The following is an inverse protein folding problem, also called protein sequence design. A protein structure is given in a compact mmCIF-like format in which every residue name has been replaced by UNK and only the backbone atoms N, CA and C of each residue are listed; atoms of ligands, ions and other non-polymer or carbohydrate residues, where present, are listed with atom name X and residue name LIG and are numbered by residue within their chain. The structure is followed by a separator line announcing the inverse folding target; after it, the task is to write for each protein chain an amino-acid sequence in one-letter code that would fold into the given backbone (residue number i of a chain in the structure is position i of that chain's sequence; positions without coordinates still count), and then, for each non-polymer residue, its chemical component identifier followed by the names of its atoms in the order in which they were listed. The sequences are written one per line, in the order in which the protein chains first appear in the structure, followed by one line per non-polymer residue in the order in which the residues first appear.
data_IF_867500578371
#
_entry.id   IF_867500578371
#
_cell.length_a   1.000
_cell.length_b   1.000
_cell.length_c   1.000
_cell.angle_alpha   90.00
_cell.angle_beta   90.00
_cell.angle_gamma   90.00
#
_symmetry.space_group_name_H-M   'P 1'
#
loop_
_entity.id
_entity.type
_entity.pdbx_description
1 polymer ?
#
# COMPACT_ATOMS: atom_id res chain seq x y z
N UNK A 1 4.97 -28.90 23.30
CA UNK A 1 4.43 -27.40 22.61
C UNK A 1 3.77 -27.94 21.86
N UNK A 2 2.36 -27.55 21.85
CA UNK A 2 1.47 -27.63 20.59
C UNK A 2 2.04 -26.80 19.66
N UNK A 3 2.11 -27.36 18.50
CA UNK A 3 2.22 -26.64 17.04
C UNK A 3 0.81 -25.47 17.06
N UNK A 4 1.35 -24.40 17.13
CA UNK A 4 -0.21 -23.51 16.64
C UNK A 4 -0.22 -24.18 15.26
N UNK A 5 -1.79 -24.71 14.81
CA UNK A 5 -1.93 -24.52 13.40
C UNK A 5 -2.11 -23.68 12.66
N UNK A 6 -1.28 -22.90 12.40
CA UNK A 6 -1.36 -21.71 11.97
C UNK A 6 -2.58 -21.54 10.41
N UNK A 7 -3.01 -22.64 9.68
CA UNK A 7 -3.42 -23.23 8.18
C UNK A 7 -5.08 -23.04 8.51
N UNK A 8 -5.38 -23.10 9.95
CA UNK A 8 -6.60 -23.24 10.38
C UNK A 8 -7.06 -21.89 10.95
N UNK A 9 -6.14 -21.11 11.71
CA UNK A 9 -6.07 -19.67 12.63
C UNK A 9 -6.12 -18.19 11.77
N UNK A 10 -5.08 -18.58 10.07
CA UNK A 10 -5.06 -17.35 9.70
C UNK A 10 -5.03 -17.46 8.09
N UNK A 11 -5.49 -16.89 6.93
CA UNK A 11 -5.31 -17.12 5.70
C UNK A 11 -4.24 -15.77 5.36
N UNK A 12 -4.01 -15.98 4.06
CA UNK A 12 -2.63 -14.78 3.10
C UNK A 12 -4.00 -13.96 2.72
N UNK A 13 -3.62 -12.59 2.42
CA UNK A 13 -4.31 -11.53 1.92
C UNK A 13 -3.36 -10.85 1.01
N UNK A 14 -3.67 -10.18 -0.20
CA UNK A 14 -3.06 -9.59 -0.84
C UNK A 14 -4.01 -8.42 -1.56
N UNK A 15 -3.08 -7.16 -1.20
CA UNK A 15 -3.95 -6.01 -1.52
C UNK A 15 -3.53 -5.30 -2.58
N UNK A 16 -4.01 -5.23 -3.97
CA UNK A 16 -3.36 -4.14 -4.89
C UNK A 16 -4.04 -3.01 -5.51
N UNK A 17 -3.42 -1.66 -5.21
CA UNK A 17 -4.13 -0.52 -6.08
C UNK A 17 -3.29 0.02 -7.25
N UNK A 18 -3.53 -0.21 -8.22
CA UNK A 18 -3.56 0.65 -9.28
C UNK A 18 -3.62 2.03 -9.48
N UNK A 19 -3.38 3.37 -9.37
CA UNK A 19 -3.51 4.82 -9.32
C UNK A 19 -2.47 5.39 -10.08
N UNK A 20 -3.52 5.94 -10.71
CA UNK A 20 -2.37 7.24 -12.13
C UNK A 20 -1.69 8.28 -11.31
N UNK A 21 -0.49 8.09 -11.66
CA UNK A 21 0.24 9.35 -10.93
C UNK A 21 0.54 10.71 -11.57
N UNK A 22 -0.23 10.73 -12.34
CA UNK A 22 -0.78 12.34 -13.55
C UNK A 22 1.47 12.75 -13.59
N UNK A 23 2.51 11.97 -13.43
CA UNK A 23 3.87 12.47 -13.35
C UNK A 23 3.90 12.29 -14.74
N UNK A 24 5.08 12.72 -15.50
CA UNK A 24 5.73 12.61 -17.13
C UNK A 24 6.83 12.82 -16.93
N UNK A 25 8.21 12.26 -17.09
CA UNK A 25 9.44 13.05 -17.55
C UNK A 25 9.28 14.25 -18.54
N UNK A 26 9.94 15.11 -18.56
CA UNK A 26 9.91 16.92 -19.04
C UNK A 26 11.57 16.65 -19.74
N UNK A 27 11.70 15.85 -20.67
CA UNK A 27 12.79 15.75 -21.33
C UNK A 27 13.71 17.17 -21.73
N UNK A 28 12.81 18.05 -22.14
CA UNK A 28 12.91 19.24 -22.66
C UNK A 28 13.59 20.34 -21.19
N UNK A 29 12.66 20.33 -20.33
CA UNK A 29 13.21 20.97 -19.40
C UNK A 29 14.24 20.62 -18.67
N UNK A 30 14.27 18.99 -18.54
CA UNK A 30 15.57 18.36 -17.92
C UNK A 30 16.94 18.90 -18.46
N UNK A 31 16.86 18.90 -20.10
CA UNK A 31 18.35 19.29 -21.05
C UNK A 31 18.70 20.66 -20.72
N UNK A 32 17.10 21.80 -20.48
CA UNK A 32 17.95 23.19 -20.10
C UNK A 32 18.35 22.76 -18.82
N UNK A 33 17.63 22.73 -17.63
CA UNK A 33 18.52 22.58 -16.59
C UNK A 33 20.02 22.18 -16.05
N UNK A 34 20.54 20.98 -16.99
CA UNK A 34 21.82 20.25 -17.25
C UNK A 34 22.22 21.24 -18.31
N UNK A 35 21.66 22.56 -19.29
CA UNK A 35 22.32 23.15 -19.83
C UNK A 35 23.34 24.06 -19.05
N UNK A 36 22.07 24.91 -18.55
CA UNK A 36 22.16 26.03 -17.81
C UNK A 36 22.74 26.16 -16.62
N UNK A 37 22.88 24.79 -15.54
CA UNK A 37 23.99 24.57 -14.77
C UNK A 37 25.29 23.93 -15.03
N UNK A 38 25.64 24.08 -16.91
CA UNK A 38 26.91 23.18 -16.72
C UNK A 38 26.97 22.21 -16.42
N UNK A 39 26.24 21.71 -16.31
CA UNK A 39 26.67 19.71 -16.09
C UNK A 39 27.37 18.44 -16.81
N UNK A 40 28.19 17.98 -16.26
CA UNK A 40 29.26 17.57 -17.56
C UNK A 40 28.40 15.77 -18.07
N UNK A 41 27.45 15.51 -17.42
CA UNK A 41 26.31 14.57 -18.08
C UNK A 41 24.92 14.98 -18.17
N UNK A 42 24.12 14.78 -18.94
CA UNK A 42 22.89 14.42 -19.72
C UNK A 42 21.93 13.83 -18.10
N UNK A 43 21.87 13.30 -17.94
CA UNK A 43 21.38 12.18 -16.58
C UNK A 43 21.53 13.32 -15.27
N UNK A 44 22.31 14.17 -15.12
CA UNK A 44 22.35 14.89 -14.01
C UNK A 44 20.79 15.23 -13.40
N UNK A 45 20.28 15.94 -14.26
CA UNK A 45 18.89 16.29 -14.00
C UNK A 45 17.82 15.44 -14.61
N UNK A 46 16.22 15.62 -13.92
CA UNK A 46 15.63 14.80 -14.39
C UNK A 46 14.07 15.41 -13.74
N UNK A 47 13.71 16.46 -14.58
CA UNK A 47 12.38 17.01 -14.41
C UNK A 47 10.99 16.29 -14.45
N UNK A 48 10.37 16.10 -13.30
CA UNK A 48 8.92 15.78 -13.87
C UNK A 48 8.02 16.49 -13.69
N UNK A 49 7.33 16.56 -15.19
CA UNK A 49 6.02 17.76 -14.68
C UNK A 49 4.78 16.93 -13.79
N UNK A 50 3.60 17.96 -13.46
CA UNK A 50 2.89 17.60 -12.92
C UNK A 50 1.73 17.51 -14.07
N UNK A 51 1.15 16.31 -14.47
CA UNK A 51 -0.05 17.04 -15.76
C UNK A 51 -1.05 17.61 -14.89
N UNK A 52 -1.75 17.09 -13.52
CA UNK A 52 -2.49 17.62 -12.83
C UNK A 52 -2.24 18.26 -12.15
N UNK A 53 -1.54 19.74 -12.05
CA UNK A 53 -0.43 20.86 -11.16
C UNK A 53 -2.01 21.48 -10.51
N UNK A 54 -1.90 21.39 -9.18
CA UNK A 54 -3.11 22.26 -8.69
C UNK A 54 -4.14 21.66 -8.51
N UNK A 55 -4.48 20.57 -9.27
CA UNK A 55 -5.67 19.61 -8.58
C UNK A 55 -5.33 18.99 -7.98
N UNK A 56 -6.58 18.86 -7.22
CA UNK A 56 -7.28 17.77 -5.92
C UNK A 56 -7.66 16.73 -6.37
N UNK A 57 -8.45 16.26 -7.44
CA UNK A 57 -9.50 15.35 -7.75
C UNK A 57 -8.77 14.03 -7.72
N UNK A 58 -7.60 14.08 -8.20
CA UNK A 58 -6.46 12.57 -8.26
C UNK A 58 -5.98 12.66 -7.21
N UNK A 59 -5.53 13.55 -5.99
CA UNK A 59 -5.24 13.51 -4.88
C UNK A 59 -6.22 12.82 -3.87
N UNK A 60 -7.45 13.11 -4.11
CA UNK A 60 -8.62 12.12 -3.54
C UNK A 60 -8.56 11.04 -3.07
N UNK A 61 -8.15 10.37 -4.55
CA UNK A 61 -7.94 8.72 -5.15
C UNK A 61 -6.43 7.94 -4.06
N UNK A 62 -5.91 9.03 -4.16
CA UNK A 62 -4.34 8.54 -3.63
C UNK A 62 -4.43 8.54 -2.25
N UNK A 63 -5.24 9.45 -1.45
CA UNK A 63 -5.09 9.54 -0.53
C UNK A 63 -5.84 8.13 0.22
N UNK A 64 -7.21 8.32 -0.70
CA UNK A 64 -8.11 6.59 -0.16
C UNK A 64 -7.72 5.92 -0.16
N UNK A 65 -6.77 5.75 -1.19
CA UNK A 65 -5.72 4.54 -1.35
C UNK A 65 -4.89 4.16 -0.41
N UNK A 66 -3.94 5.26 -0.03
CA UNK A 66 -3.24 5.39 1.45
C UNK A 66 -4.06 4.93 2.65
N UNK A 67 -5.26 5.75 2.72
CA UNK A 67 -5.82 4.90 3.76
C UNK A 67 -5.84 3.52 4.23
N UNK A 68 -6.48 2.69 2.68
CA UNK A 68 -7.03 1.32 2.50
C UNK A 68 -5.64 0.81 3.11
N UNK A 69 -4.14 1.25 2.41
CA UNK A 69 -2.92 0.63 2.77
C UNK A 69 -2.44 0.04 3.93
N UNK A 70 -3.15 1.42 4.75
CA UNK A 70 -2.74 1.73 6.22
C UNK A 70 -3.62 0.78 6.83
N UNK A 71 -4.83 0.69 6.68
CA UNK A 71 -5.57 -0.21 7.28
C UNK A 71 -5.50 -1.80 7.35
N UNK A 72 -5.17 -1.86 6.02
CA UNK A 72 -4.26 -3.31 5.26
C UNK A 72 -3.09 -3.65 6.55
N UNK A 73 -2.48 -2.95 6.89
CA UNK A 73 -1.10 -3.11 7.45
C UNK A 73 -1.63 -3.16 9.31
N UNK A 74 -2.45 -2.31 9.45
CA UNK A 74 -3.28 -2.32 11.02
C UNK A 74 -3.81 -3.80 11.51
N UNK A 75 -4.05 -4.34 10.35
CA UNK A 75 -5.26 -5.40 10.31
C UNK A 75 -4.55 -6.90 10.21
N UNK A 76 -3.36 -6.75 9.39
CA UNK A 76 -2.58 -8.09 9.47
C UNK A 76 -1.13 -8.33 9.70
N UNK A 77 -0.54 -8.89 9.56
CA UNK A 77 0.70 -9.45 9.88
C UNK A 77 1.16 -9.87 8.75
N UNK A 78 2.95 -9.25 8.34
CA UNK A 78 4.03 -9.59 7.70
C UNK A 78 3.95 -10.82 7.07
N UNK A 79 4.22 -11.29 5.58
CA UNK A 79 4.27 -12.73 5.20
C UNK A 79 5.56 -12.97 4.34
N UNK A 80 5.41 -12.05 3.19
CA UNK A 80 6.72 -11.58 2.68
C UNK A 80 6.72 -10.25 2.01
N UNK A 81 7.84 -10.19 1.64
CA UNK A 81 8.51 -8.82 0.99
C UNK A 81 7.65 -8.29 -0.41
N UNK A 82 6.48 -9.43 -0.75
CA UNK A 82 6.24 -9.01 -2.38
C UNK A 82 4.61 -7.84 -1.59
N UNK A 83 4.46 -8.01 -0.70
CA UNK A 83 3.12 -7.76 -0.21
C UNK A 83 2.17 -8.27 0.40
N UNK A 84 2.11 -10.03 0.55
CA UNK A 84 1.55 -10.89 0.47
C UNK A 84 1.30 -10.31 2.61
N UNK A 85 0.60 -10.66 3.00
CA UNK A 85 0.27 -10.37 4.18
C UNK A 85 -0.80 -11.61 5.34
N UNK A 86 -0.19 -12.23 6.11
CA UNK A 86 -1.35 -12.87 6.86
C UNK A 86 -2.39 -12.16 7.78
N UNK A 87 -4.05 -12.54 7.81
CA UNK A 87 -5.10 -12.09 8.26
C UNK A 87 -5.34 -13.41 9.15
N UNK A 88 -5.30 -13.00 10.09
CA UNK A 88 -6.12 -14.29 11.35
C UNK A 88 -7.55 -14.42 10.77
N UNK A 89 -8.21 -15.31 10.87
CA UNK A 89 -9.06 -15.83 10.30
C UNK A 89 -10.70 -15.12 11.09
N UNK A 90 -10.24 -14.86 12.29
CA UNK A 90 -10.84 -13.90 13.71
C UNK A 90 -11.56 -12.78 13.09
N UNK A 91 -10.62 -12.37 12.37
CA UNK A 91 -10.51 -10.91 11.84
C UNK A 91 -11.27 -11.02 10.24
N UNK A 92 -11.91 -11.84 9.53
CA UNK A 92 -11.82 -12.08 8.49
C UNK A 92 -13.14 -11.41 7.85
N UNK A 93 -14.45 -11.32 8.23
CA UNK A 93 -15.47 -10.98 8.26
C UNK A 93 -15.48 -9.60 7.94
N UNK A 94 -14.99 -8.93 9.55
CA UNK A 94 -14.92 -7.55 9.50
C UNK A 94 -14.44 -6.71 8.28
N UNK A 95 -12.78 -7.38 8.30
CA UNK A 95 -11.78 -7.03 7.29
C UNK A 95 -12.56 -7.12 5.84
N UNK A 96 -13.45 -8.10 5.63
CA UNK A 96 -13.93 -8.56 4.02
C UNK A 96 -14.74 -7.14 4.18
N UNK A 97 -15.79 -6.89 4.66
CA UNK A 97 -16.85 -6.12 4.76
C UNK A 97 -16.46 -4.63 4.57
N UNK A 98 -15.15 -4.83 5.59
CA UNK A 98 -14.35 -3.22 5.21
C UNK A 98 -13.89 -2.93 3.87
N UNK A 99 -13.31 -4.07 3.37
CA UNK A 99 -12.87 -3.93 2.30
C UNK A 99 -13.73 -3.93 0.62
N UNK A 100 -14.96 -4.40 1.32
CA UNK A 100 -16.01 -4.52 0.44
C UNK A 100 -16.26 -2.76 -0.38
N UNK A 101 -16.48 -2.10 1.10
CA UNK A 101 -16.88 -0.87 1.47
C UNK A 101 -15.98 0.00 0.41
N UNK A 102 -14.15 0.06 0.87
CA UNK A 102 -13.29 0.85 0.19
C UNK A 102 -13.46 0.51 -1.39
N UNK A 103 -13.81 -1.02 -1.77
CA UNK A 103 -13.82 -0.71 -2.98
C UNK A 103 -14.96 0.00 -3.96
N UNK A 104 -15.93 -0.52 -3.53
CA UNK A 104 -17.18 1.08 -3.71
C UNK A 104 -17.07 2.09 -3.59
N UNK A 105 -16.09 2.14 -2.85
CA UNK A 105 -16.23 3.78 -2.57
C UNK A 105 -14.93 4.57 -3.86
N UNK A 106 -13.80 3.68 -3.73
CA UNK A 106 -12.86 3.90 -4.37
C UNK A 106 -13.70 3.99 -6.06
N UNK A 107 -14.16 2.79 -6.36
CA UNK A 107 -15.15 2.83 -7.44
C UNK A 107 -15.78 4.45 -8.18
N UNK A 108 -16.40 5.08 -6.95
CA UNK A 108 -16.81 6.22 -7.44
C UNK A 108 -15.77 7.43 -7.33
N UNK A 109 -14.82 7.40 -6.53
CA UNK A 109 -13.94 8.09 -6.55
C UNK A 109 -13.60 8.53 -8.33
N UNK A 110 -13.20 7.49 -7.95
CA UNK A 110 -12.84 6.86 -9.93
C UNK A 110 -13.33 7.13 -10.97
N UNK A 111 -14.96 7.15 -10.59
CA UNK A 111 -15.82 7.45 -11.80
C UNK A 111 -16.06 8.97 -11.56
N UNK A 112 -16.50 9.66 -10.44
CA UNK A 112 -16.41 10.98 -10.57
C UNK A 112 -15.10 12.08 -11.07
N UNK A 113 -14.00 11.09 -10.49
CA UNK A 113 -13.02 11.44 -11.64
C UNK A 113 -12.57 11.44 -12.55
N UNK A 114 -12.80 10.21 -13.32
CA UNK A 114 -13.31 10.53 -14.98
C UNK A 114 -14.17 11.23 -15.98
N UNK A 115 -15.21 11.65 -14.96
CA UNK A 115 -16.49 12.44 -15.56
C UNK A 115 -15.93 13.95 -15.63
N UNK A 116 -14.76 14.20 -14.93
CA UNK A 116 -14.17 15.68 -14.76
C UNK A 116 -12.92 15.84 -15.50
N UNK A 117 -12.51 14.42 -15.67
CA UNK A 117 -11.01 14.53 -16.37
C UNK A 117 -10.92 15.75 -17.83
N UNK A 118 -11.99 15.54 -18.63
CA UNK A 118 -11.60 16.43 -19.44
C UNK A 118 -11.66 18.22 -19.25
N UNK A 119 -12.28 18.23 -18.46
CA UNK A 119 -12.16 19.55 -17.85
C UNK A 119 -11.12 20.30 -17.31
N UNK A 120 -10.62 19.14 -16.31
CA UNK A 120 -8.91 19.02 -15.87
C UNK A 120 -7.94 19.42 -17.01
N UNK A 121 -8.18 18.51 -17.91
CA UNK A 121 -7.06 19.02 -19.27
C UNK A 121 -7.36 20.29 -19.59
N UNK A 122 -8.57 20.79 -20.29
CA UNK A 122 -8.57 21.70 -21.02
C UNK A 122 -8.22 23.20 -19.90
N UNK A 123 -7.78 22.80 -18.24
CA UNK A 123 -7.77 23.99 -17.56
C UNK A 123 -6.18 23.51 -17.35
N UNK A 124 -5.50 22.76 -17.23
CA UNK A 124 -4.23 22.38 -17.44
C UNK A 124 -3.09 23.36 -18.31
N UNK A 125 -3.99 23.17 -19.91
CA UNK A 125 -3.43 24.15 -21.05
C UNK A 125 -2.66 25.42 -20.35
N UNK A 126 -3.87 26.49 -19.95
CA UNK A 126 -3.27 27.29 -18.67
C UNK A 126 -2.27 27.28 -18.04
N UNK A 127 -2.87 26.30 -17.15
CA UNK A 127 -1.52 26.38 -15.66
C UNK A 127 -0.52 25.65 -16.31
N UNK A 128 -0.04 24.92 -17.52
CA UNK A 128 1.72 24.58 -17.58
C UNK A 128 1.92 25.35 -18.94
N UNK A 129 1.21 26.18 -19.49
CA UNK A 129 1.52 27.54 -20.23
C UNK A 129 2.85 25.76 -21.51
N UNK A 130 3.64 26.38 -21.81
CA UNK A 130 4.37 26.04 -22.76
C UNK A 130 4.77 24.54 -22.47
N UNK A 131 4.84 24.12 -21.09
CA UNK A 131 5.32 22.37 -20.56
C UNK A 131 3.98 21.82 -21.10
N UNK A 132 3.00 22.47 -21.67
CA UNK A 132 1.52 21.85 -21.60
C UNK A 132 1.77 20.77 -23.21
N UNK A 133 1.62 19.59 -23.31
CA UNK A 133 1.31 18.52 -24.26
C UNK A 133 -0.35 17.78 -24.44
N UNK A 134 -0.77 17.78 -24.88
CA UNK A 134 -2.13 17.40 -25.34
C UNK A 134 -2.10 15.75 -25.52
N UNK A 135 -1.09 15.73 -26.09
CA UNK A 135 -0.62 13.68 -26.35
C UNK A 135 -0.27 13.25 -24.77
N UNK A 136 0.06 13.54 -23.93
CA UNK A 136 0.54 13.47 -22.61
C UNK A 136 -0.71 12.82 -21.58
N UNK A 137 -1.85 13.43 -21.97
CA UNK A 137 -2.86 13.06 -21.53
C UNK A 137 -3.54 11.89 -22.68
N UNK A 138 -4.28 10.28 -21.20
CA UNK A 138 -4.74 9.77 -22.03
C UNK A 138 -6.21 10.00 -22.32
N UNK A 139 -6.64 9.35 -23.40
CA UNK A 139 -8.03 9.91 -23.27
C UNK A 139 -8.95 8.99 -21.95
N UNK A 140 -10.02 9.92 -21.92
CA UNK A 140 -11.22 9.88 -20.94
C UNK A 140 -11.15 7.81 -20.46
N UNK A 141 -11.40 6.84 -21.85
CA UNK A 141 -11.32 5.28 -21.66
C UNK A 141 -10.48 4.87 -21.24
N UNK A 142 -9.46 5.17 -22.00
CA UNK A 142 -7.96 5.03 -21.38
C UNK A 142 -7.94 5.14 -19.66
N UNK A 143 -8.60 6.38 -19.50
CA UNK A 143 -7.84 6.54 -18.28
C UNK A 143 -8.57 5.93 -17.05
N UNK A 144 -9.76 5.21 -17.16
CA UNK A 144 -10.84 4.17 -16.57
C UNK A 144 -9.68 3.07 -15.94
N UNK A 145 -8.90 2.84 -16.78
CA UNK A 145 -8.28 1.49 -16.97
C UNK A 145 -6.45 1.91 -15.99
N UNK A 146 -6.46 2.81 -15.90
CA UNK A 146 -5.34 3.55 -14.88
C UNK A 146 -5.36 3.02 -13.32
N UNK A 147 -6.87 2.93 -13.48
CA UNK A 147 -7.18 2.96 -11.71
C UNK A 147 -7.28 1.04 -11.74
N UNK A 148 -7.00 0.52 -10.66
CA UNK A 148 -7.45 -1.00 -10.06
C UNK A 148 -7.46 -1.35 -8.72
N UNK A 149 -8.61 -1.93 -8.08
CA UNK A 149 -8.56 -2.32 -7.08
C UNK A 149 -8.34 -4.15 -7.11
N UNK A 150 -7.41 -4.88 -6.48
CA UNK A 150 -7.81 -6.12 -6.55
C UNK A 150 -7.38 -6.60 -5.13
N UNK A 151 -7.86 -7.18 -4.64
CA UNK A 151 -7.95 -8.12 -3.51
C UNK A 151 -8.11 -9.67 -3.37
N UNK A 152 -7.27 -9.93 -3.02
CA UNK A 152 -6.81 -12.13 -2.94
C UNK A 152 -6.67 -12.46 -2.03
N UNK A 153 -7.85 -13.18 -1.78
CA UNK A 153 -7.22 -14.45 -0.50
C UNK A 153 -6.50 -15.87 -0.73
N UNK A 154 -5.80 -16.28 -0.24
CA UNK A 154 -5.24 -17.67 -0.86
C UNK A 154 -4.58 -17.99 0.84
N UNK A 155 -5.13 -19.69 0.73
CA UNK A 155 -4.44 -20.52 1.64
C UNK A 155 -2.92 -19.78 2.36
N UNK A 156 -3.10 -20.17 3.57
CA UNK A 156 -1.29 -20.60 4.11
C UNK A 156 -1.29 -21.99 3.28
N UNK A 157 0.30 -22.06 2.68
CA UNK A 157 1.00 -22.96 1.93
C UNK A 157 1.49 -23.94 2.96
N UNK A 158 0.89 -25.39 2.92
CA UNK A 158 1.68 -26.34 3.69
C UNK A 158 2.74 -26.77 2.76
N UNK A 159 3.57 -27.31 3.56
CA UNK A 159 5.05 -28.44 3.02
C UNK A 159 4.30 -29.24 1.71
N UNK A 160 3.28 -30.07 2.66
CA UNK A 160 2.54 -31.24 1.22
C UNK A 160 1.57 -30.64 -0.05
N UNK A 161 1.55 -29.22 -0.14
CA UNK A 161 0.76 -28.74 -1.10
C UNK A 161 1.66 -28.73 -2.35
N UNK A 162 2.91 -29.15 -2.52
CA UNK A 162 3.63 -28.84 -3.91
C UNK A 162 3.71 -30.12 -4.64
N UNK A 163 2.85 -30.19 -5.54
CA UNK A 163 2.02 -31.06 -6.44
C UNK A 163 2.83 -31.37 -7.85
N UNK A 164 3.73 -30.34 -8.12
CA UNK A 164 4.83 -30.83 -9.10
C UNK A 164 5.73 -32.15 -9.38
N UNK A 165 5.54 -32.89 -10.15
CA UNK A 165 6.25 -34.07 -10.58
C UNK A 165 7.73 -34.44 -11.41
N UNK A 166 8.40 -33.76 -9.81
CA UNK A 166 9.92 -33.58 -10.12
C UNK A 166 10.65 -34.27 -9.52
N UNK A 167 10.10 -35.70 -9.27
CA UNK A 167 11.21 -36.52 -9.14
C UNK A 167 11.29 -36.84 -7.03
N UNK A 168 11.78 -37.80 -6.51
CA UNK A 168 11.39 -37.58 -4.84
C UNK A 168 12.71 -37.33 -4.71
N UNK A 169 13.75 -36.87 -4.55
CA UNK A 169 14.54 -36.68 -4.14
C UNK A 169 14.34 -34.69 -3.84
N UNK A 170 14.18 -34.45 -5.50
CA UNK A 170 14.43 -32.71 -5.31
C UNK A 170 12.67 -32.24 -4.79
N UNK A 171 11.78 -33.13 -4.93
CA UNK A 171 10.49 -32.98 -4.45
C UNK A 171 10.97 -32.90 -2.94
N UNK A 172 11.45 -33.40 -2.02
CA UNK A 172 11.93 -34.10 -0.64
C UNK A 172 12.58 -32.60 0.23
N UNK A 173 13.74 -31.86 -1.04
CA UNK A 173 14.58 -31.01 -0.54
C UNK A 173 13.50 -29.55 -0.78
N UNK A 174 12.91 -29.48 -1.48
CA UNK A 174 11.53 -28.61 -1.78
C UNK A 174 10.81 -28.64 -0.89
N UNK A 175 9.82 -29.58 -0.39
CA UNK A 175 9.70 -29.40 0.83
C UNK A 175 10.27 -29.07 2.31
N UNK A 176 11.31 -29.15 2.27
CA UNK A 176 12.34 -28.68 2.90
C UNK A 176 12.39 -27.70 3.51
N UNK A 177 12.50 -26.66 2.26
CA UNK A 177 12.61 -25.24 1.61
C UNK A 177 11.72 -24.51 2.19
N UNK A 178 10.01 -25.29 1.61
CA UNK A 178 9.10 -24.62 1.91
C UNK A 178 8.54 -24.64 3.23
N UNK A 179 9.04 -25.97 4.51
CA UNK A 179 9.13 -25.93 5.69
C UNK A 179 10.04 -24.77 6.21
N UNK A 180 10.37 -24.69 5.59
CA UNK A 180 11.71 -23.53 6.46
C UNK A 180 11.48 -22.21 6.71
N UNK A 181 10.66 -21.79 5.27
CA UNK A 181 10.66 -20.60 4.64
C UNK A 181 9.54 -20.44 5.54
N UNK A 182 8.30 -21.24 5.82
CA UNK A 182 7.05 -21.49 6.42
C UNK A 182 7.01 -20.58 8.01
N UNK A 183 8.47 -21.58 8.31
CA UNK A 183 8.45 -21.51 9.86
C UNK A 183 9.15 -19.71 9.88
N UNK A 184 10.07 -19.21 9.01
CA UNK A 184 10.72 -17.93 9.13
C UNK A 184 9.52 -17.34 8.88
N UNK A 185 8.76 -17.50 7.70
CA UNK A 185 7.54 -16.35 8.05
C UNK A 185 6.61 -16.20 9.15
N UNK A 186 6.42 -17.60 9.86
CA UNK A 186 5.56 -17.28 11.08
C UNK A 186 6.56 -16.52 12.27
N UNK A 187 7.47 -16.94 12.33
CA UNK A 187 8.47 -16.24 13.18
C UNK A 187 9.00 -14.71 13.06
N UNK A 188 8.95 -14.50 11.80
CA UNK A 188 8.52 -12.93 11.49
C UNK A 188 7.23 -12.22 12.02
N UNK A 189 6.07 -12.85 11.31
CA UNK A 189 5.05 -11.99 11.57
C UNK A 189 4.61 -12.58 13.31
N UNK A 190 5.20 -13.03 13.91
CA UNK A 190 5.24 -13.19 15.49
C UNK A 190 6.30 -12.30 15.87
N UNK A 191 6.85 -12.02 15.61
CA UNK A 191 7.98 -10.73 15.72
C UNK A 191 6.73 -9.18 15.91
N UNK A 192 6.60 -8.75 14.50
CA UNK A 192 5.59 -7.81 14.18
C UNK A 192 4.67 -7.65 14.88
N UNK A 193 3.76 -8.93 15.54
CA UNK A 193 2.52 -8.43 15.92
C UNK A 193 3.49 -8.05 17.90
N UNK A 194 4.42 -9.21 18.83
CA UNK A 194 4.63 -8.41 19.86
C UNK A 194 4.86 -6.93 20.05
N UNK A 195 6.20 -6.72 19.02
CA UNK A 195 6.56 -5.19 18.80
C UNK A 195 5.32 -4.52 19.36
N UNK A 196 4.60 -4.67 18.02
CA UNK A 196 2.95 -3.82 17.91
C UNK A 196 1.98 -3.96 19.68
N UNK A 197 2.06 -4.76 20.27
CA UNK A 197 1.59 -5.13 21.29
C UNK A 197 2.59 -4.50 22.23
N UNK A 198 3.53 -4.79 22.34
CA UNK A 198 5.10 -4.25 23.28
C UNK A 198 4.99 -2.19 23.24
N UNK A 199 4.82 -2.00 21.82
CA UNK A 199 4.53 -0.61 21.47
C UNK A 199 3.48 0.58 22.09
N UNK A 200 2.09 -0.83 21.99
CA UNK A 200 0.96 -0.08 22.27
C UNK A 200 0.87 0.22 23.89
N UNK A 201 1.14 -1.03 24.53
CA UNK A 201 1.41 -1.12 25.76
C UNK A 201 2.50 0.31 26.32
N UNK A 202 3.57 0.23 25.67
CA UNK A 202 4.27 1.81 26.43
C UNK A 202 3.63 2.86 26.59
N UNK A 203 2.57 2.96 24.95
CA UNK A 203 1.64 4.45 24.86
C UNK A 203 1.09 4.41 25.49
N UNK A 204 0.61 3.31 26.31
CA UNK A 204 -0.80 3.10 27.20
C UNK A 204 -0.30 3.32 28.70
N UNK A 205 1.06 3.08 28.90
CA UNK A 205 1.62 3.04 29.67
C UNK A 205 2.03 4.90 30.26
N UNK A 206 2.96 5.60 28.97
CA UNK A 206 2.88 6.94 28.66
C UNK A 206 1.71 7.53 29.17
N UNK A 207 0.40 7.45 28.76
CA UNK A 207 -0.43 7.61 28.89
C UNK A 207 -0.97 8.06 29.67
N UNK A 208 -0.47 6.82 31.15
CA UNK A 208 -1.19 6.85 32.36
C UNK A 208 -0.53 7.01 33.41
N UNK A 209 0.67 8.05 32.99
CA UNK A 209 1.91 8.61 34.30
C UNK A 209 1.42 9.61 34.78
N UNK A 210 0.88 9.46 35.62
CA UNK A 210 0.96 10.90 36.46
C UNK A 210 1.72 12.27 36.89
N UNK A 211 1.69 13.00 35.75
CA UNK A 211 2.74 13.88 36.13
C UNK A 211 2.10 14.88 37.06
N UNK A 212 3.15 14.81 38.46
CA UNK A 212 3.44 15.85 39.50
C UNK A 212 3.62 17.27 39.38
N UNK A 213 2.93 18.07 38.47
CA UNK A 213 2.99 19.59 38.52
C UNK A 213 2.89 20.17 39.56
N UNK A 214 3.50 20.55 39.84
CA UNK A 214 3.37 21.91 41.50
C UNK A 214 2.71 21.16 42.50
N UNK A 215 3.04 20.03 42.77
CA UNK A 215 2.51 18.97 43.95
C UNK A 215 0.93 18.90 43.57
N UNK A 216 0.18 19.40 42.51
CA UNK A 216 -1.01 18.97 42.15
C UNK A 216 -1.22 17.31 41.04
N UNK A 217 -2.02 16.56 41.85
CA UNK A 217 -1.82 14.89 40.78
C UNK A 217 -2.71 15.81 39.38
N UNK A 218 -2.31 15.52 38.39
CA UNK A 218 -3.00 15.70 37.35
C UNK A 218 -3.28 14.34 36.35
N UNK A 219 -4.37 13.81 36.75
CA UNK A 219 -5.19 12.57 36.07
C UNK A 219 -4.97 13.20 34.29
N UNK A 220 -4.43 12.30 33.08
CA UNK A 220 -4.55 12.70 32.03
C UNK A 220 -6.08 11.81 31.57
N UNK A 221 -6.82 12.89 30.90
CA UNK A 221 -7.76 12.17 30.62
C UNK A 221 -7.92 11.49 29.57
N UNK A 222 -8.27 10.26 29.63
CA UNK A 222 -8.72 9.43 28.39
C UNK A 222 -9.53 9.86 28.21
N UNK A 223 -10.14 9.97 26.70
CA UNK A 223 -10.80 10.78 25.96
C UNK A 223 -11.10 9.52 24.91
N UNK A 224 -12.60 8.68 24.65
CA UNK A 224 -12.61 8.01 24.38
C UNK A 224 -12.64 8.09 22.69
#
# INVERSE_FOLDING_TARGET
MTRFNIDTCAMLVEFNAGVWTARKLDKSASEEIVADKRAGSKDAARVNKHLLAGRHELETIQKHVGAIRTYVYENTLPWSDSGIRLLPTSKFMDFNDRMAKEEERFAELVNSFVQVYPSLITAQAMALGDMFDRNEYPSANEMAHKFSFRLNYMPVPQAGDFRVDVGNEAQEELRNKLAKLADERIESAMKDARERLKSHLERMMERLKVEEINGKVSKSRIHD
#
